data_IF_641718692629
#
_entry.id   IF_641718692629
#
_cell.length_a   1.000
_cell.length_b   1.000
_cell.length_c   1.000
_cell.angle_alpha   90.00
_cell.angle_beta   90.00
_cell.angle_gamma   90.00
#
_symmetry.space_group_name_H-M   'P 1'
#
loop_
_entity.id
_entity.type
_entity.pdbx_description
1 polymer ?
#
# COMPACT_ATOMS: atom_id res chain seq x y z
N UNK A 1 -12.70 -30.13 -39.42
CA UNK A 1 -13.60 -29.62 -38.56
C UNK A 1 -13.34 -29.50 -37.12
N UNK A 2 -12.65 -29.13 -36.50
CA UNK A 2 -12.18 -29.14 -34.58
C UNK A 2 -13.54 -29.52 -34.16
N UNK A 3 -14.17 -30.06 -33.18
CA UNK A 3 -15.63 -29.76 -32.64
C UNK A 3 -15.35 -28.69 -31.74
N UNK A 4 -16.42 -28.05 -31.94
CA UNK A 4 -16.37 -26.62 -30.98
C UNK A 4 -16.29 -26.49 -29.77
N UNK A 5 -16.70 -27.64 -29.36
CA UNK A 5 -16.38 -27.90 -27.75
C UNK A 5 -14.50 -27.71 -27.09
N UNK A 6 -13.98 -28.19 -28.07
CA UNK A 6 -12.50 -28.20 -28.00
C UNK A 6 -11.79 -26.82 -27.96
N UNK A 7 -12.26 -26.06 -29.11
CA UNK A 7 -12.48 -24.75 -29.63
C UNK A 7 -12.34 -23.77 -28.18
N UNK A 8 -13.56 -23.82 -27.62
CA UNK A 8 -13.99 -23.50 -26.17
C UNK A 8 -12.83 -23.62 -25.40
N UNK A 9 -12.57 -25.30 -25.06
CA UNK A 9 -11.97 -25.23 -24.04
C UNK A 9 -10.20 -24.87 -24.07
N UNK A 10 -9.83 -24.64 -25.49
CA UNK A 10 -8.63 -23.90 -26.21
C UNK A 10 -8.73 -22.73 -25.62
N UNK A 11 -9.58 -21.89 -25.98
CA UNK A 11 -9.75 -20.39 -25.79
C UNK A 11 -9.76 -20.30 -24.40
N UNK A 12 -10.36 -21.14 -23.46
CA UNK A 12 -10.17 -20.56 -21.79
C UNK A 12 -8.85 -21.22 -21.16
N UNK A 13 -8.13 -22.25 -21.89
CA UNK A 13 -7.01 -22.48 -21.75
C UNK A 13 -5.92 -21.31 -21.79
N UNK A 14 -6.18 -20.57 -23.46
CA UNK A 14 -5.35 -19.49 -23.49
C UNK A 14 -5.42 -18.14 -22.65
N UNK A 15 -6.93 -17.67 -22.85
CA UNK A 15 -7.35 -16.71 -21.43
C UNK A 15 -6.50 -16.97 -20.40
N UNK A 16 -6.77 -17.95 -19.50
CA UNK A 16 -5.72 -18.68 -18.45
C UNK A 16 -4.60 -18.14 -18.60
N UNK A 17 -4.17 -18.78 -19.59
CA UNK A 17 -2.52 -18.30 -19.11
C UNK A 17 -1.73 -16.83 -19.63
N UNK A 18 -2.74 -16.05 -20.27
CA UNK A 18 -2.43 -14.40 -20.32
C UNK A 18 -2.64 -14.03 -19.14
N UNK A 19 -3.08 -14.20 -18.20
CA UNK A 19 -3.30 -13.20 -16.80
C UNK A 19 -2.31 -13.77 -15.95
N UNK A 20 -1.74 -14.78 -16.15
CA UNK A 20 -0.04 -15.22 -15.71
C UNK A 20 0.89 -14.82 -15.81
N UNK A 21 0.87 -14.18 -17.25
CA UNK A 21 2.15 -14.17 -18.28
C UNK A 21 2.46 -12.53 -18.11
N UNK A 22 2.29 -11.27 -16.76
CA UNK A 22 2.33 -10.22 -16.97
C UNK A 22 3.58 -9.88 -15.51
N UNK A 23 4.09 -8.77 -16.19
CA UNK A 23 5.05 -8.17 -14.49
C UNK A 23 3.70 -7.69 -13.84
N UNK A 24 3.89 -8.03 -12.33
CA UNK A 24 3.38 -7.35 -11.15
C UNK A 24 4.55 -6.50 -10.69
N UNK A 25 3.73 -5.90 -9.55
CA UNK A 25 4.06 -4.58 -8.96
C UNK A 25 3.66 -4.44 -7.63
N UNK A 26 4.40 -4.59 -6.12
CA UNK A 26 3.79 -3.91 -4.98
C UNK A 26 4.29 -2.47 -4.41
N UNK A 27 3.68 -1.34 -4.56
CA UNK A 27 3.59 -0.61 -4.01
C UNK A 27 2.72 0.15 -2.62
N UNK A 28 3.87 0.97 -1.80
CA UNK A 28 3.88 0.99 -0.56
C UNK A 28 3.56 2.53 -0.69
N UNK A 29 2.33 3.35 -0.51
CA UNK A 29 2.43 4.82 -0.40
C UNK A 29 2.05 5.33 1.07
N UNK A 30 3.06 6.07 1.83
CA UNK A 30 2.91 6.60 2.84
C UNK A 30 2.77 8.18 2.69
N UNK A 31 2.09 8.74 3.57
CA UNK A 31 1.78 9.96 3.65
C UNK A 31 1.49 10.90 5.05
N UNK A 32 2.36 11.64 5.46
CA UNK A 32 2.44 12.32 6.83
C UNK A 32 2.09 13.94 6.61
N UNK A 33 0.93 14.33 7.33
CA UNK A 33 0.86 15.86 6.62
C UNK A 33 0.38 16.76 8.61
N UNK A 34 1.76 17.78 8.76
CA UNK A 34 1.34 17.97 9.84
C UNK A 34 0.22 18.58 10.07
N UNK A 35 -0.25 19.47 10.98
CA UNK A 35 -1.33 19.84 11.52
C UNK A 35 -1.13 20.98 12.26
N UNK A 36 -0.31 22.31 12.52
CA UNK A 36 -0.08 23.10 13.75
C UNK A 36 -1.54 23.46 14.39
N UNK A 37 -1.53 23.01 15.53
CA UNK A 37 -2.83 23.55 16.34
C UNK A 37 -3.80 22.56 16.32
N UNK A 38 -4.16 21.92 15.84
CA UNK A 38 -5.05 20.54 15.55
C UNK A 38 -4.31 19.02 15.97
N UNK A 39 -3.41 18.83 16.94
CA UNK A 39 -2.76 17.88 17.02
C UNK A 39 -1.34 17.00 16.59
N UNK A 40 -1.54 15.73 16.58
CA UNK A 40 -0.55 14.77 15.90
C UNK A 40 -0.41 15.05 14.12
N UNK A 41 0.44 15.24 13.38
CA UNK A 41 0.58 15.23 12.12
C UNK A 41 -0.37 13.64 11.70
N UNK A 42 -1.33 13.88 10.84
CA UNK A 42 -2.08 12.64 10.38
C UNK A 42 -1.20 11.77 9.35
N UNK A 43 -1.10 10.30 9.25
CA UNK A 43 -0.53 9.17 9.03
C UNK A 43 -1.54 8.56 8.33
N UNK A 44 -1.08 8.10 6.80
CA UNK A 44 -1.95 7.57 5.90
C UNK A 44 -0.83 6.65 5.51
N UNK A 45 -1.18 5.32 5.24
CA UNK A 45 -0.94 4.58 4.58
C UNK A 45 -1.42 3.73 3.20
N UNK A 46 -1.09 3.46 1.99
CA UNK A 46 -1.95 2.69 1.05
C UNK A 46 -1.13 1.89 0.18
N UNK A 47 -1.37 0.52 0.12
CA UNK A 47 -0.57 -0.97 -0.44
C UNK A 47 -1.72 -1.00 -1.45
N UNK A 48 -0.83 -1.21 -2.93
CA UNK A 48 -1.09 -1.46 -3.86
C UNK A 48 -0.47 -2.84 -4.56
N UNK A 49 -0.77 -3.55 -4.83
CA UNK A 49 -0.88 -4.91 -5.79
C UNK A 49 -0.91 -4.58 -6.99
N UNK A 50 -0.43 -4.01 -7.76
CA UNK A 50 -0.12 -3.73 -9.70
C UNK A 50 -1.30 -2.05 -8.98
N UNK A 51 -2.24 -2.03 -10.02
CA UNK A 51 -2.90 -0.79 -9.76
C UNK A 51 -4.16 -1.01 -8.95
N UNK A 52 -3.98 -2.07 -7.91
CA UNK A 52 -5.83 -2.63 -7.08
C UNK A 52 -4.82 -2.47 -5.74
N UNK A 53 -5.74 -1.44 -5.22
CA UNK A 53 -5.60 -1.04 -3.33
C UNK A 53 -5.91 -2.03 -2.37
N UNK A 54 -4.98 -3.20 -1.81
CA UNK A 54 -5.37 -4.40 -0.69
C UNK A 54 -5.75 -3.52 0.71
N UNK A 55 -4.64 -2.59 1.25
CA UNK A 55 -4.57 -2.66 2.29
C UNK A 55 -4.54 -0.86 2.45
N UNK A 56 -4.93 -0.47 3.82
CA UNK A 56 -5.07 1.09 3.96
C UNK A 56 -4.95 1.31 5.74
N UNK A 57 -4.22 2.13 5.85
CA UNK A 57 -4.22 2.90 7.68
C UNK A 57 -4.58 3.90 7.28
N UNK A 58 -4.99 4.33 8.08
CA UNK A 58 -5.81 5.79 8.61
C UNK A 58 -5.42 6.45 10.00
N UNK A 59 -4.58 6.91 10.11
CA UNK A 59 -4.10 7.68 11.84
C UNK A 59 -5.43 7.94 12.88
N UNK A 60 -6.20 8.66 12.05
CA UNK A 60 -7.65 9.27 11.94
C UNK A 60 -8.85 8.86 12.35
N UNK A 61 -8.55 7.05 11.73
CA UNK A 61 -9.62 6.65 12.04
C UNK A 61 -9.97 6.46 13.39
N UNK A 62 -11.55 6.22 13.92
CA UNK A 62 -11.72 5.67 15.40
C UNK A 62 -11.28 4.79 16.36
N UNK A 63 -10.60 3.90 15.19
CA UNK A 63 -9.53 2.62 15.65
C UNK A 63 -8.67 2.81 14.42
N UNK A 64 -7.55 2.92 14.85
CA UNK A 64 -6.45 3.24 13.92
C UNK A 64 -5.46 1.53 13.24
N UNK A 65 -5.99 1.03 13.06
CA UNK A 65 -5.72 0.03 12.09
C UNK A 65 -5.69 -0.23 10.84
N UNK A 66 -4.94 -1.29 10.01
CA UNK A 66 -4.62 -1.68 8.94
C UNK A 66 -6.39 -2.54 8.82
N UNK A 67 -6.62 -1.41 7.26
CA UNK A 67 -8.19 -2.66 6.89
C UNK A 67 -7.93 -3.19 5.07
N UNK A 68 -8.38 -4.18 5.36
CA UNK A 68 -8.57 -4.83 3.81
C UNK A 68 -9.52 -4.01 3.07
N UNK A 69 -8.69 -3.58 1.87
CA UNK A 69 -9.42 -2.90 0.78
C UNK A 69 -10.07 -3.73 -0.26
N UNK A 70 -9.43 -5.50 -0.29
CA UNK A 70 -10.24 -6.00 -1.45
C UNK A 70 -10.50 -7.28 -0.53
N UNK A 71 -11.52 -8.24 -1.24
CA UNK A 71 -12.21 -9.35 -0.39
C UNK A 71 -10.96 -10.62 -0.23
N UNK A 72 -9.80 -11.24 -0.94
CA UNK A 72 -9.04 -11.91 -1.27
C UNK A 72 -7.64 -11.87 0.47
N UNK A 73 -7.52 -10.46 0.95
CA UNK A 73 -6.80 -10.13 1.77
C UNK A 73 -7.31 -10.34 2.94
N UNK A 74 -8.77 -10.55 2.83
CA UNK A 74 -9.81 -11.17 4.14
C UNK A 74 -9.19 -12.34 4.76
N UNK A 75 -8.61 -12.92 4.29
CA UNK A 75 -8.29 -14.53 4.24
C UNK A 75 -6.87 -14.68 5.63
N UNK A 76 -6.51 -13.51 5.38
CA UNK A 76 -5.13 -13.21 6.27
C UNK A 76 -5.85 -13.20 7.94
N UNK A 77 -4.73 -14.37 8.46
CA UNK A 77 -4.60 -14.68 10.04
C UNK A 77 -4.62 -12.97 10.68
N UNK A 78 -4.89 -13.40 11.92
CA UNK A 78 -4.82 -12.33 12.89
C UNK A 78 -3.59 -11.52 13.49
N UNK A 79 -2.70 -12.75 13.33
CA UNK A 79 -1.13 -12.51 13.28
C UNK A 79 -1.05 -11.23 11.77
N UNK A 80 -1.10 -11.83 11.18
CA UNK A 80 -1.11 -10.49 9.90
C UNK A 80 -1.46 -9.23 10.12
N UNK A 81 -2.56 -8.93 10.45
CA UNK A 81 -3.19 -7.54 10.65
C UNK A 81 -2.67 -6.97 12.33
N UNK A 82 -2.50 -7.97 13.23
CA UNK A 82 -2.26 -7.35 14.27
C UNK A 82 -0.46 -6.51 14.04
N UNK A 83 0.28 -7.25 13.21
CA UNK A 83 1.58 -7.31 12.87
C UNK A 83 1.71 -5.92 12.04
N UNK A 84 0.83 -5.66 10.89
CA UNK A 84 0.91 -4.95 9.64
C UNK A 84 -0.07 -3.38 10.28
N UNK A 85 -1.06 -3.74 11.69
CA UNK A 85 -1.20 -2.37 12.44
C UNK A 85 0.03 -2.15 13.33
N UNK A 86 0.86 -2.80 13.59
CA UNK A 86 1.96 -2.29 14.49
C UNK A 86 3.01 -1.89 13.60
N UNK A 87 3.01 -2.37 12.49
CA UNK A 87 4.04 -1.44 11.65
C UNK A 87 3.75 -0.07 10.70
N UNK A 88 2.45 0.09 10.65
CA UNK A 88 1.84 1.09 10.07
C UNK A 88 2.22 2.41 11.61
N UNK A 89 1.52 2.20 12.48
CA UNK A 89 1.47 2.91 13.71
C UNK A 89 2.90 3.23 14.16
N UNK A 90 3.99 2.34 14.05
CA UNK A 90 5.53 2.51 14.02
C UNK A 90 6.19 3.72 12.90
N UNK A 91 5.35 3.59 11.33
CA UNK A 91 6.10 4.53 10.51
C UNK A 91 5.09 5.49 10.78
N UNK A 92 3.96 5.75 11.44
CA UNK A 92 3.39 7.35 11.62
C UNK A 92 4.25 7.78 12.89
N UNK A 93 4.99 7.25 13.70
CA UNK A 93 5.76 7.79 15.05
C UNK A 93 7.12 8.22 14.36
N UNK A 94 7.68 7.35 13.33
CA UNK A 94 8.62 7.85 12.39
C UNK A 94 8.84 8.83 11.95
N UNK A 95 7.43 8.95 10.52
CA UNK A 95 7.49 10.23 10.42
C UNK A 95 6.98 11.45 11.06
N UNK A 96 6.32 11.13 11.97
CA UNK A 96 6.14 12.53 13.15
C UNK A 96 7.60 13.21 13.76
N UNK A 97 8.20 12.40 13.92
CA UNK A 97 9.89 13.09 14.07
C UNK A 97 10.75 14.08 12.92
N UNK A 98 10.46 12.43 11.90
CA UNK A 98 10.89 13.11 10.55
C UNK A 98 9.99 14.94 10.36
N UNK A 99 9.02 15.14 10.10
CA UNK A 99 8.68 16.66 9.42
C UNK A 99 9.31 17.09 10.77
N UNK A 100 9.55 16.79 11.95
CA UNK A 100 10.31 18.08 13.01
C UNK A 100 11.60 18.46 12.70
N UNK A 101 12.40 17.16 12.24
CA UNK A 101 13.07 17.32 11.84
C UNK A 101 14.28 17.96 10.68
N UNK A 102 12.77 17.77 9.57
CA UNK A 102 12.77 18.16 7.91
C UNK A 102 12.39 20.25 8.41
N UNK A 103 11.65 20.41 9.49
CA UNK A 103 11.15 21.90 9.73
C UNK A 103 12.91 22.41 10.21
N UNK A 104 13.61 21.73 10.88
CA UNK A 104 14.63 22.67 11.53
C UNK A 104 15.53 22.65 10.39
N UNK A 105 15.47 21.60 9.68
CA UNK A 105 16.80 21.73 8.65
C UNK A 105 16.33 22.49 7.53
N UNK A 106 15.39 22.75 7.39
CA UNK A 106 15.22 24.16 6.48
C UNK A 106 14.77 25.40 6.85
N UNK A 107 15.32 25.62 8.04
CA UNK A 107 14.56 26.95 8.87
C UNK A 107 13.08 26.68 8.67
N UNK A 108 12.47 25.85 8.89
CA UNK A 108 10.73 26.83 8.52
C UNK A 108 10.24 26.93 9.87
N UNK A 109 8.73 27.59 9.79
CA UNK A 109 8.15 27.66 10.92
C UNK A 109 7.40 26.66 10.95
N UNK A 110 7.33 26.52 12.22
CA UNK A 110 5.85 25.21 13.05
C UNK A 110 4.84 26.06 12.88
N UNK A 111 4.57 27.00 11.91
CA UNK A 111 2.76 27.69 12.07
C UNK A 111 2.21 27.15 10.72
N UNK A 112 3.37 26.82 9.80
CA UNK A 112 3.01 25.95 8.45
C UNK A 112 2.47 24.24 8.44
N UNK A 113 1.65 24.16 7.43
CA UNK A 113 1.59 22.83 7.32
C UNK A 113 2.78 21.99 6.51
N UNK A 114 3.16 21.36 6.20
CA UNK A 114 3.77 20.30 5.65
C UNK A 114 3.51 19.08 5.06
N UNK A 115 4.16 18.30 4.39
CA UNK A 115 3.79 16.99 3.96
C UNK A 115 4.82 16.33 3.34
N UNK A 116 4.91 15.22 4.00
CA UNK A 116 6.06 14.26 3.80
C UNK A 116 5.78 12.61 3.56
N UNK A 117 5.99 12.92 2.61
CA UNK A 117 5.78 11.16 1.63
C UNK A 117 6.24 10.30 1.43
N UNK A 118 5.97 9.03 1.40
CA UNK A 118 7.22 7.99 1.08
C UNK A 118 6.42 7.27 -0.12
N UNK A 119 7.57 6.64 -0.83
CA UNK A 119 6.75 5.28 -1.85
C UNK A 119 8.17 4.05 -1.90
N UNK A 120 7.56 3.08 -1.48
CA UNK A 120 8.63 1.91 -1.62
C UNK A 120 7.82 0.64 -2.38
N UNK A 121 8.50 0.05 -2.87
CA UNK A 121 7.86 -1.01 -3.81
C UNK A 121 9.07 -1.83 -4.08
N UNK A 122 8.76 -2.95 -5.15
CA UNK A 122 8.96 -3.80 -6.03
C UNK A 122 8.31 -4.08 -7.48
N UNK A 123 8.87 -4.51 -8.55
CA UNK A 123 8.30 -4.84 -10.18
C UNK A 123 9.27 -6.58 -10.07
N UNK A 124 8.25 -7.18 -10.54
CA UNK A 124 8.49 -8.70 -10.91
C UNK A 124 7.78 -9.25 -11.69
N UNK A 125 8.94 -9.57 -12.55
CA UNK A 125 8.62 -10.22 -14.07
C UNK A 125 8.27 -11.08 -14.12
N UNK A 126 7.66 -11.91 -15.15
CA UNK A 126 6.75 -12.71 -15.32
C UNK A 126 7.34 -13.98 -15.09
N UNK A 127 8.87 -14.23 -14.81
CA UNK A 127 9.51 -15.71 -14.45
C UNK A 127 9.18 -15.39 -12.75
N UNK A 128 9.02 -14.53 -11.92
CA UNK A 128 9.06 -14.06 -10.44
C UNK A 128 10.50 -13.16 -10.05
N UNK A 129 11.15 -13.13 -10.83
CA UNK A 129 12.39 -12.29 -10.45
C UNK A 129 12.41 -10.52 -10.34
N UNK A 130 12.98 -10.40 -9.61
CA UNK A 130 12.77 -8.53 -9.35
C UNK A 130 13.56 -7.94 -10.96
N UNK A 131 13.01 -6.82 -11.14
CA UNK A 131 13.13 -5.79 -12.38
C UNK A 131 14.15 -5.13 -12.00
#
# INVERSE_FOLDING_TARGET
>A
MAPRSLLLLLSGALALTDTWAGSHSLRYFSTAVSRPGRGEPRYIAVEYVDDTQFLRFDSDAAIPRMEPREPWVEQEGPQYWEWTTGYAKANAQTDRVALRNLLRRYNQSEAGSHTLQGMNGCDMGPDGRLL
#
